data_IF_764096966478
#
_entry.id   IF_764096966478
#
_cell.length_a   1.000
_cell.length_b   1.000
_cell.length_c   1.000
_cell.angle_alpha   90.00
_cell.angle_beta   90.00
_cell.angle_gamma   90.00
#
_symmetry.space_group_name_H-M   'P 1'
#
loop_
_entity.id
_entity.type
_entity.pdbx_description
1 polymer ?
#
# COMPACT_ATOMS: atom_id res chain seq x y z
N UNK A 1 -38.12 32.98 23.12
CA UNK A 1 -37.52 32.10 24.55
C UNK A 1 -38.74 30.81 24.40
N UNK A 2 -37.77 29.54 24.27
CA UNK A 2 -36.63 28.57 24.57
C UNK A 2 -36.68 27.71 23.81
N UNK A 3 -35.00 27.39 23.61
CA UNK A 3 -34.52 26.14 23.27
C UNK A 3 -35.32 24.61 23.02
N UNK A 4 -34.83 24.38 22.27
CA UNK A 4 -33.96 22.90 22.02
C UNK A 4 -33.38 22.26 20.84
N UNK A 5 -32.31 23.14 20.62
CA UNK A 5 -31.34 22.00 19.84
C UNK A 5 -30.75 20.69 21.23
N UNK A 6 -30.18 20.44 20.05
CA UNK A 6 -30.01 18.48 20.77
C UNK A 6 -30.79 17.73 20.69
N UNK A 7 -30.40 16.69 19.63
CA UNK A 7 -28.89 15.46 19.52
C UNK A 7 -29.34 14.51 18.26
N UNK A 8 -28.04 15.43 17.22
CA UNK A 8 -27.63 14.27 16.57
C UNK A 8 -26.05 13.69 16.77
N UNK A 9 -25.71 12.85 16.30
CA UNK A 9 -24.31 12.21 16.30
C UNK A 9 -24.06 11.20 18.14
N UNK A 10 -24.45 10.32 17.64
CA UNK A 10 -23.65 8.99 18.56
C UNK A 10 -23.87 7.22 18.13
N UNK A 11 -24.72 7.29 17.21
CA UNK A 11 -25.49 5.63 16.60
C UNK A 11 -24.25 5.66 15.23
N UNK A 12 -23.30 6.08 14.98
CA UNK A 12 -22.51 5.28 13.69
C UNK A 12 -21.21 5.20 14.27
N UNK A 13 -20.79 5.10 15.63
CA UNK A 13 -19.64 4.45 16.18
C UNK A 13 -19.17 3.42 16.56
N UNK A 14 -18.32 2.14 15.78
CA UNK A 14 -17.57 1.48 16.06
C UNK A 14 -18.48 0.13 15.50
N UNK A 15 -18.83 -0.16 14.76
CA UNK A 15 -18.61 -1.97 13.91
C UNK A 15 -18.08 -1.18 12.56
N UNK A 16 -17.01 -0.46 12.16
CA UNK A 16 -15.75 -0.74 12.00
C UNK A 16 -15.58 -2.14 12.15
N UNK A 17 -16.04 -2.64 10.88
CA UNK A 17 -15.66 -4.64 11.37
C UNK A 17 -14.01 -4.32 10.90
N UNK A 18 -13.48 -4.34 12.37
CA UNK A 18 -11.85 -4.48 12.44
C UNK A 18 -11.65 -6.08 11.67
N UNK A 19 -11.57 -5.73 10.18
CA UNK A 19 -10.79 -7.35 9.50
C UNK A 19 -9.86 -6.91 9.71
N UNK A 20 -9.12 -7.78 11.10
CA UNK A 20 -7.61 -7.90 11.44
C UNK A 20 -7.00 -8.22 9.63
N UNK A 21 -5.76 -7.92 9.67
CA UNK A 21 -5.35 -7.47 8.59
C UNK A 21 -4.86 -8.86 8.30
N UNK A 22 -5.14 -9.37 7.13
CA UNK A 22 -5.12 -10.92 6.63
C UNK A 22 -3.26 -11.17 6.68
N UNK A 23 -3.54 -11.94 7.86
CA UNK A 23 -1.90 -11.91 8.27
C UNK A 23 -0.59 -11.27 8.03
N UNK A 24 -0.82 -10.58 8.07
CA UNK A 24 0.24 -9.11 8.27
C UNK A 24 1.80 -9.68 8.25
N UNK A 25 2.18 -10.09 7.21
CA UNK A 25 3.73 -9.96 6.75
C UNK A 25 4.75 -8.89 7.36
N UNK A 26 4.53 -8.27 8.25
CA UNK A 26 5.17 -7.18 8.95
C UNK A 26 5.01 -7.31 10.10
N UNK A 27 5.45 -7.88 11.43
CA UNK A 27 5.63 -7.68 12.36
C UNK A 27 5.74 -6.22 13.24
N UNK A 28 4.51 -5.40 13.85
CA UNK A 28 5.08 -4.22 14.10
C UNK A 28 6.21 -4.30 15.12
N UNK A 29 7.18 -4.08 14.73
CA UNK A 29 8.68 -3.93 15.66
C UNK A 29 8.80 -2.94 15.47
N UNK A 30 10.27 -2.59 16.36
CA UNK A 30 10.46 -1.29 16.73
C UNK A 30 11.19 -1.00 14.99
N UNK A 31 11.88 -2.05 14.70
CA UNK A 31 11.92 -1.33 12.88
C UNK A 31 11.75 -0.86 12.33
N UNK A 32 10.30 -1.10 12.33
CA UNK A 32 9.24 -1.20 11.29
C UNK A 32 8.90 0.38 11.66
N UNK A 33 9.74 1.40 12.87
CA UNK A 33 9.35 2.32 13.46
C UNK A 33 10.82 3.19 13.55
N UNK A 34 11.91 2.70 13.35
CA UNK A 34 12.91 3.40 13.70
C UNK A 34 13.46 3.59 12.30
N UNK A 35 13.57 2.15 11.18
CA UNK A 35 14.72 2.28 10.24
C UNK A 35 14.36 3.22 9.23
N UNK A 36 14.99 4.24 8.36
CA UNK A 36 15.51 5.38 7.94
C UNK A 36 15.44 5.08 6.12
N UNK A 37 15.20 3.98 5.82
CA UNK A 37 14.66 3.60 4.25
C UNK A 37 14.35 2.18 4.14
N UNK A 38 15.10 1.18 4.58
CA UNK A 38 14.67 -0.21 4.53
C UNK A 38 14.97 -0.92 5.30
N UNK A 39 14.53 -2.32 5.56
CA UNK A 39 14.95 -3.28 6.57
C UNK A 39 14.84 -4.16 6.09
N UNK A 40 15.53 -5.75 6.43
CA UNK A 40 15.13 -7.06 6.10
C UNK A 40 14.70 -7.71 7.48
N UNK A 41 13.91 -9.15 7.29
CA UNK A 41 13.86 -9.63 8.12
C UNK A 41 13.42 -11.27 7.68
N UNK A 42 13.08 -11.92 8.33
CA UNK A 42 12.55 -12.90 8.72
C UNK A 42 10.94 -13.09 8.95
N UNK A 43 10.27 -13.64 7.96
CA UNK A 43 8.31 -13.78 8.06
C UNK A 43 8.31 -15.51 7.90
N UNK A 44 7.61 -15.70 8.50
CA UNK A 44 7.19 -17.00 8.67
C UNK A 44 8.19 -17.95 7.84
N UNK A 45 9.45 -17.64 8.16
CA UNK A 45 10.83 -18.48 8.04
C UNK A 45 11.32 -17.91 6.40
N UNK A 46 10.55 -17.06 5.43
CA UNK A 46 11.10 -16.70 4.55
C UNK A 46 11.63 -14.99 4.52
N UNK A 47 12.33 -14.82 4.14
CA UNK A 47 13.10 -13.19 3.79
C UNK A 47 12.57 -12.69 3.51
N UNK A 48 12.51 -11.14 3.74
CA UNK A 48 11.43 -9.92 3.41
C UNK A 48 12.30 -8.83 3.59
N UNK A 49 12.41 -7.92 2.55
CA UNK A 49 12.86 -7.00 2.75
C UNK A 49 11.26 -5.53 2.65
N UNK A 50 12.01 -4.54 3.60
CA UNK A 50 10.46 -3.72 3.79
C UNK A 50 11.29 -2.09 3.42
N UNK A 51 10.89 -1.57 2.58
CA UNK A 51 11.10 -0.57 1.85
C UNK A 51 10.31 0.57 2.32
N UNK A 52 10.39 1.89 2.65
CA UNK A 52 10.20 2.95 3.18
C UNK A 52 9.88 3.72 2.30
N UNK A 53 8.33 3.65 1.65
CA UNK A 53 7.49 4.94 1.37
C UNK A 53 7.89 6.07 1.43
N UNK A 54 7.54 6.67 2.62
CA UNK A 54 6.89 7.38 2.92
C UNK A 54 6.30 7.29 4.96
N UNK A 55 6.25 8.63 5.26
CA UNK A 55 5.51 8.77 6.56
C UNK A 55 5.10 10.02 6.72
N UNK A 56 3.54 9.83 7.71
CA UNK A 56 2.87 10.77 7.38
C UNK A 56 2.67 10.86 9.38
N UNK A 57 3.09 11.46 10.23
CA UNK A 57 2.16 11.76 11.24
C UNK A 57 3.11 10.69 12.17
N UNK A 58 2.20 10.02 13.24
CA UNK A 58 2.81 8.96 13.48
C UNK A 58 3.04 7.37 12.48
N UNK A 59 1.96 7.62 11.36
CA UNK A 59 2.09 6.05 10.72
C UNK A 59 3.66 6.12 9.32
N UNK A 60 4.09 4.83 9.02
CA UNK A 60 5.35 4.88 8.47
C UNK A 60 4.35 3.59 6.97
N UNK A 61 4.68 3.89 6.10
CA UNK A 61 4.36 3.14 4.54
C UNK A 61 5.25 2.41 4.67
N UNK A 62 5.19 1.29 4.30
CA UNK A 62 6.52 0.24 3.93
C UNK A 62 5.86 -0.38 2.79
N UNK A 63 6.73 -1.07 1.97
CA UNK A 63 6.48 -1.86 0.56
C UNK A 63 7.56 -3.17 0.94
N UNK A 64 6.64 -4.53 0.50
CA UNK A 64 7.63 -5.55 0.65
C UNK A 64 7.75 -6.01 -0.84
N UNK A 65 9.41 -6.38 -0.67
CA UNK A 65 9.83 -6.58 -2.27
C UNK A 65 9.93 -8.13 -1.71
N UNK A 66 9.66 -9.04 -2.23
CA UNK A 66 9.70 -10.53 -2.68
C UNK A 66 11.11 -11.29 -2.78
N UNK A 67 11.93 -11.69 -1.76
CA UNK A 67 13.22 -12.07 -1.92
C UNK A 67 13.55 -13.06 -2.54
N UNK A 68 12.84 -13.62 -3.09
CA UNK A 68 12.68 -14.71 -4.41
C UNK A 68 12.57 -14.27 -5.75
N UNK A 69 11.50 -13.24 -5.82
CA UNK A 69 11.05 -13.04 -7.38
C UNK A 69 11.50 -11.33 -7.39
N UNK A 70 11.93 -10.37 -6.49
CA UNK A 70 12.46 -9.40 -6.40
C UNK A 70 11.22 -8.41 -6.91
N UNK A 71 10.07 -8.71 -7.03
CA UNK A 71 9.09 -7.50 -7.41
C UNK A 71 8.27 -7.17 -5.98
N UNK A 72 7.80 -6.49 -6.47
CA UNK A 72 6.73 -5.67 -4.86
C UNK A 72 5.13 -6.86 -4.86
N UNK A 73 5.40 -7.18 -3.28
CA UNK A 73 4.35 -8.30 -3.02
C UNK A 73 2.97 -7.55 -2.25
N UNK A 74 3.53 -6.61 -1.44
CA UNK A 74 2.40 -6.36 -0.10
C UNK A 74 2.86 -4.90 0.28
N UNK A 75 2.26 -3.95 0.45
CA UNK A 75 1.84 -2.90 1.09
C UNK A 75 1.71 -2.77 2.17
N UNK A 76 2.36 -2.15 2.89
CA UNK A 76 1.85 -1.86 4.62
C UNK A 76 1.44 -0.68 5.26
N UNK A 77 0.86 -0.22 6.32
CA UNK A 77 0.85 0.56 7.19
C UNK A 77 1.00 0.32 8.22
N UNK A 78 2.14 1.02 8.78
CA UNK A 78 2.55 0.91 10.39
C UNK A 78 2.46 1.97 11.29
N UNK A 79 1.72 1.90 12.43
CA UNK A 79 1.09 3.38 13.07
C UNK A 79 2.33 3.01 14.56
N UNK A 80 2.87 3.78 14.62
CA UNK A 80 4.39 3.63 15.44
C UNK A 80 3.66 3.97 16.84
N UNK A 81 3.11 4.56 17.02
CA UNK A 81 1.99 5.23 18.26
C UNK A 81 1.26 3.96 19.02
N UNK A 82 2.04 3.15 19.27
CA UNK A 82 1.27 2.37 20.12
C UNK A 82 1.78 0.92 19.37
N UNK A 83 2.97 0.55 18.16
CA UNK A 83 3.50 -0.28 17.47
C UNK A 83 2.27 -1.08 16.79
N UNK A 84 1.20 -0.35 16.21
CA UNK A 84 0.33 -1.46 15.58
C UNK A 84 0.25 -1.52 13.88
N UNK A 85 0.55 -2.53 12.91
CA UNK A 85 -0.14 -2.44 11.89
C UNK A 85 -1.31 -1.82 11.65
N UNK A 86 -1.64 -0.94 11.27
CA UNK A 86 -2.89 0.03 10.87
C UNK A 86 -3.70 -0.66 9.39
N UNK A 87 -2.76 -0.72 8.27
CA UNK A 87 -3.39 -1.68 7.50
C UNK A 87 -2.17 -2.42 6.68
N UNK A 88 -2.95 -3.52 5.90
CA UNK A 88 -2.16 -4.23 5.22
C UNK A 88 -2.38 -4.66 3.67
N UNK A 89 -1.94 -4.45 2.72
CA UNK A 89 -2.61 -5.24 1.19
C UNK A 89 -2.04 -6.03 0.46
N UNK A 90 -2.42 -7.11 0.03
CA UNK A 90 -1.56 -7.65 -1.21
C UNK A 90 -1.51 -6.58 -2.76
N UNK A 91 -0.26 -6.63 -3.47
CA UNK A 91 -0.16 -6.24 -4.22
C UNK A 91 0.18 -7.02 -5.34
N UNK A 92 -1.30 -7.60 -6.32
CA UNK A 92 -1.76 -8.13 -7.11
C UNK A 92 -1.66 -7.23 -8.53
N UNK A 93 -0.76 -7.99 -9.28
CA UNK A 93 -0.46 -7.09 -10.86
C UNK A 93 -2.17 -7.20 -11.55
N UNK A 94 -2.64 -6.18 -11.82
CA UNK A 94 -4.00 -5.60 -12.31
C UNK A 94 -3.70 -4.81 -13.79
N UNK A 95 -2.88 -4.24 -14.53
CA UNK A 95 -2.51 -3.86 -15.15
C UNK A 95 -0.78 -4.75 -15.58
N UNK A 96 -1.23 -5.25 -17.15
CA UNK A 96 0.02 -5.68 -18.13
C UNK A 96 0.29 -4.44 -19.03
N UNK A 97 -0.07 -3.31 -19.12
CA UNK A 97 0.32 -2.49 -19.97
C UNK A 97 -0.86 -1.22 -20.02
N UNK A 98 -0.91 -0.60 -20.96
CA UNK A 98 -0.98 0.99 -20.82
C UNK A 98 -0.69 2.31 -20.24
N UNK A 99 -1.56 3.09 -20.01
CA UNK A 99 -1.06 4.58 -19.25
C UNK A 99 -0.38 3.93 -17.98
N UNK A 100 -0.70 2.34 -17.53
CA UNK A 100 0.26 2.47 -15.82
C UNK A 100 1.54 1.67 -15.76
N UNK A 101 1.92 1.76 -17.01
CA UNK A 101 3.64 1.71 -17.37
C UNK A 101 4.09 2.98 -17.88
N UNK A 102 3.69 4.26 -17.98
CA UNK A 102 4.10 5.34 -17.81
C UNK A 102 4.38 5.68 -16.24
N UNK A 103 5.23 6.97 -15.86
CA UNK A 103 5.22 7.32 -14.78
C UNK A 103 4.18 8.90 -14.53
N UNK A 104 3.47 8.97 -15.46
CA UNK A 104 2.68 10.01 -14.78
C UNK A 104 1.33 10.01 -14.58
N UNK A 105 1.36 10.93 -13.21
CA UNK A 105 0.96 11.27 -11.75
C UNK A 105 -0.25 11.72 -12.20
N UNK A 106 -1.21 11.69 -11.99
CA UNK A 106 -2.92 12.15 -12.27
C UNK A 106 -3.54 12.18 -10.99
N UNK A 107 -5.10 13.25 -10.68
CA UNK A 107 -5.62 12.83 -9.64
C UNK A 107 -6.70 11.23 -9.14
N UNK A 108 -6.27 10.88 -10.18
CA UNK A 108 -7.06 9.31 -9.81
C UNK A 108 -5.69 7.79 -9.33
N UNK A 109 -4.45 8.80 -10.07
CA UNK A 109 -3.49 7.56 -10.59
C UNK A 109 -1.87 7.94 -9.70
N UNK A 110 -1.67 8.00 -8.76
CA UNK A 110 0.00 7.99 -8.24
C UNK A 110 0.79 7.22 -8.40
N UNK A 111 1.82 8.11 -9.32
CA UNK A 111 3.19 6.86 -9.67
C UNK A 111 3.97 7.56 -7.89
N UNK A 112 4.40 5.35 -7.18
CA UNK A 112 5.54 5.61 -6.34
C UNK A 112 6.51 5.15 -6.41
N UNK A 113 6.92 4.42 -7.84
CA UNK A 113 7.73 3.82 -7.87
C UNK A 113 8.17 2.93 -8.71
N UNK A 114 9.07 2.11 -9.03
CA UNK A 114 9.47 0.76 -9.83
C UNK A 114 10.07 -0.07 -9.54
N UNK A 115 10.47 -1.23 -10.13
CA UNK A 115 11.31 -2.79 -9.35
C UNK A 115 11.08 -3.40 -11.26
N UNK A 116 12.23 -4.09 -11.29
CA UNK A 116 12.63 -4.79 -12.23
C UNK A 116 12.63 -6.00 -11.50
N UNK A 117 12.03 -7.33 -11.94
CA UNK A 117 11.80 -8.93 -11.75
C UNK A 117 11.77 -9.75 -12.95
N UNK A 118 12.95 -11.02 -12.28
CA UNK A 118 12.32 -12.21 -12.82
C UNK A 118 11.39 -12.84 -12.71
N UNK A 119 10.38 -13.09 -14.21
CA UNK A 119 9.23 -14.19 -14.65
C UNK A 119 9.83 -15.59 -13.67
N UNK A 120 9.18 -16.25 -12.76
CA UNK A 120 9.55 -17.55 -12.21
C UNK A 120 9.12 -18.48 -13.47
N UNK A 121 9.26 -19.71 -13.37
CA UNK A 121 9.26 -20.76 -14.51
C UNK A 121 9.00 -21.00 -15.82
N UNK A 122 9.83 -19.66 -16.35
CA UNK A 122 10.06 -20.03 -17.75
C UNK A 122 11.54 -20.76 -17.78
N UNK A 123 11.85 -21.17 -18.71
CA UNK A 123 12.72 -21.93 -19.23
C UNK A 123 14.30 -20.70 -19.77
N UNK A 124 14.27 -19.28 -20.08
CA UNK A 124 15.25 -18.51 -20.66
C UNK A 124 13.81 -17.37 -19.19
N UNK A 125 15.40 -16.82 -18.60
CA UNK A 125 14.87 -15.71 -17.98
C UNK A 125 14.31 -14.38 -18.49
N UNK A 126 13.04 -13.92 -18.44
CA UNK A 126 12.27 -12.53 -19.10
C UNK A 126 12.23 -11.72 -17.67
N UNK A 127 13.20 -10.78 -17.69
CA UNK A 127 12.61 -9.63 -16.68
C UNK A 127 11.44 -8.95 -16.95
N UNK A 128 10.39 -8.18 -16.46
CA UNK A 128 9.57 -7.46 -16.27
C UNK A 128 9.63 -6.28 -15.15
N UNK A 129 8.86 -4.86 -15.65
CA UNK A 129 9.36 -3.84 -14.97
C UNK A 129 8.09 -4.02 -14.15
N UNK A 130 7.77 -3.45 -12.81
CA UNK A 130 6.66 -3.65 -11.88
C UNK A 130 6.43 -2.28 -11.81
N UNK A 131 5.43 -1.39 -12.24
CA UNK A 131 4.81 -0.29 -11.13
C UNK A 131 4.02 -0.05 -10.44
N UNK A 132 4.12 0.75 -9.43
CA UNK A 132 3.72 0.45 -7.96
C UNK A 132 2.86 2.05 -8.47
N UNK A 133 1.42 2.04 -8.02
CA UNK A 133 0.85 2.93 -7.91
C UNK A 133 -0.24 2.93 -6.87
N UNK A 134 -0.80 3.98 -6.30
CA UNK A 134 -2.13 4.69 -5.51
C UNK A 134 -2.94 4.53 -6.31
N UNK A 135 -3.92 4.46 -6.29
CA UNK A 135 -5.21 4.74 -6.60
C UNK A 135 -6.31 5.29 -5.86
N UNK A 136 -6.88 6.65 -6.27
CA UNK A 136 -7.81 7.13 -5.67
C UNK A 136 -9.32 6.95 -6.54
N UNK A 137 -10.11 6.84 -5.47
CA UNK A 137 -11.81 6.82 -6.11
C UNK A 137 -11.98 8.34 -5.28
N UNK A 138 -12.57 8.94 -6.18
CA UNK A 138 -13.76 10.18 -6.14
C UNK A 138 -14.99 10.03 -5.17
N UNK A 139 -14.90 10.51 -3.94
CA UNK A 139 -15.87 10.67 -3.35
C UNK A 139 -16.86 12.02 -3.63
N UNK A 140 -18.11 11.53 -3.53
CA UNK A 140 -18.62 13.05 -3.54
C UNK A 140 -19.65 13.22 -2.26
N UNK A 141 -19.75 14.07 -1.56
CA UNK A 141 -20.38 14.71 -0.51
C UNK A 141 -21.43 15.56 -0.23
N UNK A 142 -22.38 15.33 -1.19
CA UNK A 142 -23.69 16.50 -1.90
C UNK A 142 -23.02 17.73 -2.66
N UNK A 143 -22.69 18.38 -1.96
CA UNK A 143 -21.82 19.93 -2.98
C UNK A 143 -20.48 19.85 -3.26
N UNK A 144 -19.96 18.79 -2.80
CA UNK A 144 -18.37 18.37 -2.83
C UNK A 144 -17.90 17.18 -3.23
N UNK A 145 -16.73 17.32 -3.66
CA UNK A 145 -16.25 16.29 -3.33
C UNK A 145 -14.70 16.24 -3.78
N UNK A 146 -13.94 14.95 -3.26
CA UNK A 146 -12.23 14.94 -3.11
C UNK A 146 -11.77 13.66 -3.17
N UNK A 147 -10.69 13.34 -3.92
CA UNK A 147 -10.32 12.35 -4.36
C UNK A 147 -9.81 11.48 -2.59
N UNK A 148 -9.70 10.19 -2.36
CA UNK A 148 -9.62 9.71 -1.64
C UNK A 148 -8.83 8.54 -1.87
N UNK A 149 -8.15 8.43 -1.31
CA UNK A 149 -7.16 6.86 -1.32
C UNK A 149 -8.35 5.46 -1.39
N UNK A 150 -8.12 4.74 -2.36
CA UNK A 150 -8.86 3.58 -2.29
C UNK A 150 -7.82 2.45 -2.52
N UNK A 151 -7.31 2.10 -2.79
CA UNK A 151 -5.92 0.83 -2.88
C UNK A 151 -4.96 1.15 -3.65
N UNK A 152 -3.89 0.28 -3.60
CA UNK A 152 -2.94 0.59 -4.48
C UNK A 152 -2.54 -0.60 -4.71
N UNK A 153 -1.71 -1.10 -6.30
CA UNK A 153 -1.83 -1.71 -7.68
C UNK A 153 -0.28 -1.82 -8.12
N UNK A 154 -0.70 -2.54 -8.61
CA UNK A 154 1.08 -3.21 -9.50
C UNK A 154 0.60 -3.58 -11.06
N UNK A 155 1.22 -2.47 -12.03
CA UNK A 155 1.21 -2.67 -13.15
C UNK A 155 2.62 -3.57 -13.68
N UNK A 156 2.32 -4.70 -14.56
CA UNK A 156 3.03 -5.55 -14.86
C UNK A 156 3.84 -4.94 -16.24
N UNK A 157 5.12 -4.43 -16.58
CA UNK A 157 5.08 -3.79 -18.09
C UNK A 157 6.45 -3.96 -18.71
N UNK A 158 5.93 -4.61 -19.67
CA UNK A 158 6.99 -4.68 -20.76
C UNK A 158 8.78 -3.87 -20.49
N UNK A 159 10.01 -4.77 -20.30
CA UNK A 159 11.23 -4.25 -20.17
C UNK A 159 11.23 -3.11 -21.15
N UNK A 160 11.67 -1.94 -20.89
CA UNK A 160 12.46 -0.91 -22.33
C UNK A 160 13.41 -1.72 -22.81
N UNK A 161 13.55 -2.36 -23.89
CA UNK A 161 14.40 -2.36 -24.80
C UNK A 161 15.56 -1.49 -25.37
#
# INVERSE_FOLDING_TARGET
MRLRFALVAAVAALASVLVAPAVANAAPDDLACSAAGSYSRYVNGVPKTFWLVGTVGSYRYWQVVGATTDYYQRSYVVRCSGGAIASSADLTITATGGDRCGTTTTSQYRYVGERAALLPGLPFPVESDYRYWHVYRWESSGFFGFWTYDHSELAQCPTAS
#
